data_IF_382077283978
#
_entry.id   IF_382077283978
#
_cell.length_a   1.000
_cell.length_b   1.000
_cell.length_c   1.000
_cell.angle_alpha   90.00
_cell.angle_beta   90.00
_cell.angle_gamma   90.00
#
_symmetry.space_group_name_H-M   'P 1'
#
loop_
_entity.id
_entity.type
_entity.pdbx_description
1 polymer ?
#
# COMPACT_ATOMS: atom_id res chain seq x y z
N UNK A 1 29.97 -4.45 19.93
CA UNK A 1 29.74 -5.43 20.34
C UNK A 1 28.22 -6.25 20.54
N UNK A 2 28.66 -7.65 19.37
CA UNK A 2 28.03 -8.32 18.27
C UNK A 2 26.67 -8.98 19.12
N UNK A 3 25.39 -8.00 18.74
CA UNK A 3 24.61 -8.91 19.23
C UNK A 3 23.72 -9.16 18.10
N UNK A 4 24.18 -10.44 17.19
CA UNK A 4 23.53 -11.18 15.95
C UNK A 4 22.00 -11.91 16.93
N UNK A 5 20.68 -10.90 16.62
CA UNK A 5 19.55 -12.07 17.05
C UNK A 5 19.87 -12.80 15.96
N UNK A 6 19.54 -14.68 16.48
CA UNK A 6 18.83 -15.20 15.49
C UNK A 6 17.50 -15.44 15.54
N UNK A 7 17.26 -14.82 13.89
CA UNK A 7 15.85 -14.98 12.83
C UNK A 7 16.17 -16.35 12.46
N UNK A 8 15.81 -17.48 13.71
CA UNK A 8 15.21 -18.96 13.31
C UNK A 8 14.87 -19.16 14.11
N UNK A 9 13.70 -19.20 15.00
CA UNK A 9 12.48 -19.61 15.03
C UNK A 9 12.00 -20.53 13.58
N UNK A 10 12.66 -21.39 12.93
CA UNK A 10 12.00 -22.54 11.74
C UNK A 10 10.46 -22.84 12.62
N UNK A 11 9.60 -22.05 12.02
CA UNK A 11 7.87 -22.60 11.69
C UNK A 11 8.00 -23.29 10.55
N UNK A 12 7.39 -25.07 10.86
CA UNK A 12 7.42 -25.21 9.80
C UNK A 12 7.07 -24.99 8.43
N UNK A 13 7.99 -25.16 7.58
CA UNK A 13 7.31 -23.90 6.20
C UNK A 13 6.55 -25.17 5.22
N UNK A 14 6.21 -26.49 5.85
CA UNK A 14 5.15 -27.59 5.24
C UNK A 14 3.97 -27.17 5.58
N UNK A 15 3.75 -25.98 7.08
CA UNK A 15 2.51 -26.17 7.29
C UNK A 15 2.10 -24.68 6.33
N UNK A 16 2.89 -24.09 5.86
CA UNK A 16 2.34 -23.20 4.59
C UNK A 16 2.03 -23.39 3.57
N UNK A 17 2.57 -24.50 2.94
CA UNK A 17 1.75 -25.18 1.58
C UNK A 17 0.91 -25.86 1.87
N UNK A 18 0.63 -25.98 2.76
CA UNK A 18 -0.64 -27.14 3.66
C UNK A 18 -2.11 -25.74 3.89
N UNK A 19 -1.19 -25.46 4.64
CA UNK A 19 -2.61 -23.44 4.75
C UNK A 19 -3.10 -23.20 3.29
N UNK A 20 -2.06 -23.06 2.21
CA UNK A 20 -2.42 -22.51 1.01
C UNK A 20 -3.51 -23.54 0.55
N UNK A 21 -3.26 -24.76 0.46
CA UNK A 21 -4.50 -25.90 0.33
C UNK A 21 -5.64 -26.00 0.57
N UNK A 22 -5.82 -25.27 1.97
CA UNK A 22 -7.21 -26.07 2.44
C UNK A 22 -8.13 -24.24 2.51
N UNK A 23 -7.16 -23.17 2.18
CA UNK A 23 -8.01 -21.92 2.58
C UNK A 23 -8.69 -21.60 0.50
N UNK A 24 -8.07 -21.99 -0.31
CA UNK A 24 -8.64 -21.71 -1.31
C UNK A 24 -10.01 -22.18 -1.65
N UNK A 25 -10.07 -23.10 -1.18
CA UNK A 25 -11.68 -23.58 -1.14
C UNK A 25 -12.68 -23.11 -0.62
N UNK A 26 -12.53 -21.82 0.47
CA UNK A 26 -13.42 -21.35 1.39
C UNK A 26 -13.84 -19.82 0.60
N UNK A 27 -12.68 -19.17 -0.06
CA UNK A 27 -13.05 -17.60 -0.68
C UNK A 27 -13.66 -16.80 -1.55
N UNK A 28 -14.02 -18.02 -2.73
CA UNK A 28 -14.83 -17.73 -3.54
C UNK A 28 -16.16 -16.77 -3.26
N UNK A 29 -16.52 -16.37 -2.10
CA UNK A 29 -17.79 -15.56 -1.79
C UNK A 29 -17.61 -14.69 -0.31
N UNK A 30 -16.90 -13.68 -0.87
CA UNK A 30 -17.19 -12.55 0.03
C UNK A 30 -16.50 -10.79 -0.89
N UNK A 31 -17.36 -9.96 -1.10
CA UNK A 31 -17.33 -8.61 -1.75
C UNK A 31 -16.42 -8.51 -1.20
N UNK A 32 -15.69 -7.51 -2.28
CA UNK A 32 -13.96 -7.08 -2.31
C UNK A 32 -14.12 -5.45 -1.56
N UNK A 33 -14.45 -5.10 -0.35
CA UNK A 33 -14.17 -3.63 0.41
C UNK A 33 -13.91 -3.13 1.45
N UNK A 34 -13.46 -5.02 2.34
CA UNK A 34 -12.87 -3.99 3.43
C UNK A 34 -11.79 -5.32 3.79
N UNK A 35 -10.54 -5.05 3.87
CA UNK A 35 -9.27 -5.51 4.63
C UNK A 35 -9.64 -6.23 5.89
N UNK A 36 -9.96 -7.35 6.27
CA UNK A 36 -10.25 -7.77 7.50
C UNK A 36 -9.68 -7.34 8.30
N UNK A 37 -10.46 -6.40 9.68
CA UNK A 37 -9.72 -6.26 10.23
C UNK A 37 -8.58 -6.56 10.98
N UNK A 38 -8.85 -8.07 11.59
CA UNK A 38 -7.67 -8.65 12.13
C UNK A 38 -6.57 -8.65 11.20
N UNK A 39 -6.15 -8.88 9.93
CA UNK A 39 -5.28 -8.76 8.82
C UNK A 39 -4.74 -7.49 8.57
N UNK A 40 -6.04 -6.30 8.54
CA UNK A 40 -4.98 -4.51 8.80
C UNK A 40 -4.24 -4.45 10.39
N UNK A 41 -4.95 -5.67 11.23
CA UNK A 41 -4.11 -5.12 12.53
C UNK A 41 -2.74 -5.64 12.58
N UNK A 42 -2.90 -6.91 12.13
CA UNK A 42 -1.65 -7.80 12.06
C UNK A 42 -0.48 -6.95 11.31
N UNK A 43 -0.88 -6.43 10.51
CA UNK A 43 -0.08 -5.64 9.22
C UNK A 43 0.51 -4.37 10.37
N UNK A 44 0.05 -3.86 10.83
CA UNK A 44 0.14 -2.44 11.30
C UNK A 44 1.30 -2.73 12.98
N UNK A 45 0.83 -4.25 12.90
CA UNK A 45 1.61 -4.25 14.28
C UNK A 45 3.37 -4.86 13.34
N UNK A 46 3.10 -5.59 12.76
CA UNK A 46 4.66 -5.75 11.91
C UNK A 46 5.45 -4.49 11.53
N UNK A 47 4.28 -3.62 10.59
CA UNK A 47 4.99 -2.43 10.29
C UNK A 47 5.40 -1.68 11.52
N UNK A 48 4.94 -1.49 12.84
CA UNK A 48 5.29 -0.68 14.07
C UNK A 48 6.95 -1.40 14.36
N UNK A 49 6.71 -2.95 14.63
CA UNK A 49 8.60 -3.45 14.56
C UNK A 49 9.14 -3.23 13.95
N UNK A 50 8.74 -3.18 12.42
CA UNK A 50 9.86 -2.81 11.61
C UNK A 50 10.39 -1.19 11.46
N UNK A 51 9.32 -0.56 11.75
CA UNK A 51 9.61 0.71 11.69
C UNK A 51 10.76 1.35 12.84
N UNK A 52 10.66 0.90 14.09
CA UNK A 52 11.55 0.81 15.49
C UNK A 52 12.54 0.65 14.63
N UNK A 53 12.73 -0.27 13.96
CA UNK A 53 14.24 -0.49 13.62
C UNK A 53 14.74 0.37 12.25
N UNK A 54 15.80 1.03 12.80
CA UNK A 54 16.82 2.16 12.61
C UNK A 54 17.09 2.06 10.95
N UNK A 55 17.64 0.98 10.93
CA UNK A 55 17.92 0.63 9.15
C UNK A 55 17.26 0.48 8.11
N UNK A 56 15.79 0.68 8.86
CA UNK A 56 14.60 0.86 7.95
C UNK A 56 14.01 2.15 7.67
N UNK A 57 14.59 3.11 8.16
CA UNK A 57 14.96 4.44 8.18
C UNK A 57 15.21 5.07 6.75
N UNK A 58 14.32 5.72 5.92
CA UNK A 58 14.69 6.42 4.89
C UNK A 58 15.12 7.15 5.09
N UNK A 59 16.56 7.64 5.04
CA UNK A 59 17.41 8.90 6.29
C UNK A 59 18.58 9.59 4.47
N UNK A 60 18.63 10.40 4.45
CA UNK A 60 19.97 10.92 3.81
C UNK A 60 20.84 10.59 4.26
N UNK A 61 21.87 10.77 3.30
CA UNK A 61 23.36 10.22 3.33
C UNK A 61 24.31 10.38 4.92
N UNK A 62 24.04 11.92 4.95
CA UNK A 62 24.34 12.67 6.07
C UNK A 62 23.68 11.95 7.38
N UNK A 63 22.35 12.08 7.23
CA UNK A 63 21.41 11.74 8.61
C UNK A 63 22.20 10.19 8.74
N UNK A 64 22.72 9.06 8.26
CA UNK A 64 22.91 7.71 7.96
C UNK A 64 24.02 7.54 8.98
N UNK A 65 25.37 8.85 8.57
CA UNK A 65 26.65 8.87 9.07
C UNK A 65 25.79 9.59 10.42
N UNK A 66 25.13 10.26 10.83
CA UNK A 66 24.81 11.08 12.20
C UNK A 66 23.67 10.41 13.40
N UNK A 67 23.27 9.04 12.42
CA UNK A 67 21.42 8.29 13.13
C UNK A 67 21.89 8.73 14.50
N UNK A 68 22.96 8.31 15.23
CA UNK A 68 22.88 8.51 17.14
C UNK A 68 22.91 10.09 17.78
N UNK A 69 22.98 11.05 16.86
CA UNK A 69 23.38 12.38 17.67
C UNK A 69 21.34 12.81 16.92
N UNK A 70 21.19 12.74 15.46
CA UNK A 70 19.65 12.81 15.07
C UNK A 70 18.66 13.00 16.32
N UNK A 71 17.65 13.97 16.13
CA UNK A 71 16.39 13.92 16.80
C UNK A 71 15.28 13.02 16.18
N UNK A 72 14.71 12.05 16.97
CA UNK A 72 13.55 11.09 16.70
C UNK A 72 12.53 11.59 17.09
N UNK A 73 12.05 12.74 17.19
CA UNK A 73 10.98 12.99 17.75
C UNK A 73 9.97 13.00 16.57
N UNK A 74 10.51 13.36 15.10
CA UNK A 74 9.43 12.93 14.38
C UNK A 74 9.09 11.65 14.38
N UNK A 75 9.28 10.55 14.21
CA UNK A 75 9.40 9.33 14.09
C UNK A 75 8.48 9.14 15.04
N UNK A 76 8.77 9.33 16.77
CA UNK A 76 8.06 8.60 17.60
C UNK A 76 7.09 9.62 17.72
N UNK A 77 6.60 10.54 16.77
CA UNK A 77 4.83 10.92 16.64
C UNK A 77 4.25 9.97 15.91
N UNK A 78 4.82 9.51 14.64
CA UNK A 78 4.52 8.64 13.61
C UNK A 78 4.27 7.30 14.54
N UNK A 79 5.78 6.71 15.31
CA UNK A 79 4.86 5.17 15.83
C UNK A 79 3.60 5.67 16.80
N UNK A 80 4.00 6.60 17.47
CA UNK A 80 2.52 6.76 18.44
C UNK A 80 1.15 6.40 17.51
N UNK A 81 1.08 7.84 16.59
CA UNK A 81 -0.09 7.66 15.62
C UNK A 81 -0.37 6.35 15.61
N UNK A 82 0.64 5.61 15.06
CA UNK A 82 0.57 4.10 14.57
C UNK A 82 -0.47 3.05 15.83
N UNK A 83 0.57 3.49 17.08
CA UNK A 83 -0.09 2.60 18.36
C UNK A 83 -1.44 3.14 18.56
N UNK A 84 -1.91 4.20 18.48
CA UNK A 84 -3.10 4.75 18.48
C UNK A 84 -4.28 3.46 17.70
N UNK A 85 -3.48 3.73 16.63
CA UNK A 85 -4.40 2.57 15.25
C UNK A 85 -4.52 1.51 15.97
N UNK A 86 -3.70 0.90 16.07
CA UNK A 86 -3.72 -0.51 16.86
C UNK A 86 -4.32 -0.37 17.47
N UNK A 87 -4.20 0.24 18.80
CA UNK A 87 -5.33 0.47 19.83
C UNK A 87 -6.94 0.73 19.44
N UNK A 88 -7.21 1.38 18.66
CA UNK A 88 -8.29 1.33 17.89
C UNK A 88 -9.11 0.07 17.19
N UNK A 89 -7.92 -0.61 16.54
CA UNK A 89 -8.15 -1.65 15.68
C UNK A 89 -8.29 -3.22 16.42
N UNK A 90 -7.54 -2.99 17.42
CA UNK A 90 -8.14 -3.73 18.44
C UNK A 90 -9.28 -4.07 19.34
N UNK A 91 -9.73 -2.39 19.30
CA UNK A 91 -10.90 -2.41 20.19
C UNK A 91 -12.08 -2.92 18.99
N UNK A 92 -11.93 -2.77 17.90
CA UNK A 92 -13.17 -2.96 16.75
C UNK A 92 -12.59 -4.87 16.41
N UNK A 93 -11.72 -5.02 16.90
CA UNK A 93 -11.68 -6.47 16.36
C UNK A 93 -12.23 -7.16 17.87
N UNK A 94 -12.15 -6.90 19.26
CA UNK A 94 -12.96 -7.22 20.05
C UNK A 94 -14.23 -7.13 20.06
N UNK A 95 -14.90 -6.08 19.46
CA UNK A 95 -16.37 -5.68 19.54
C UNK A 95 -17.02 -6.49 18.27
N UNK A 96 -16.37 -7.19 17.28
CA UNK A 96 -16.54 -7.33 15.98
C UNK A 96 -16.66 -8.94 16.33
N UNK A 97 -15.73 -9.90 17.66
CA UNK A 97 -15.94 -11.20 18.40
C UNK A 97 -16.93 -11.00 19.05
N UNK A 98 -17.13 -10.14 19.94
CA UNK A 98 -18.26 -10.33 20.74
C UNK A 98 -19.62 -10.21 20.27
N UNK A 99 -20.22 -9.30 19.16
CA UNK A 99 -21.29 -9.37 18.72
C UNK A 99 -21.10 -10.70 17.55
N UNK A 100 -20.12 -11.08 17.11
CA UNK A 100 -20.47 -12.75 16.57
C UNK A 100 -20.87 -13.80 17.56
N UNK A 101 -20.23 -13.18 18.75
CA UNK A 101 -20.93 -14.86 19.79
C UNK A 101 -21.86 -14.41 20.36
N UNK A 102 -22.22 -13.12 20.59
CA UNK A 102 -23.76 -12.27 21.16
C UNK A 102 -24.84 -13.40 19.90
N UNK A 103 -24.40 -13.03 19.03
CA UNK A 103 -25.60 -14.03 17.67
C UNK A 103 -25.43 -15.49 17.66
N UNK A 104 -24.00 -15.93 18.02
CA UNK A 104 -24.02 -17.97 17.88
C UNK A 104 -24.34 -18.10 19.51
N UNK A 105 -24.26 -17.20 20.51
CA UNK A 105 -24.56 -17.24 21.67
C UNK A 105 -26.18 -17.31 21.49
N UNK A 106 -27.45 -16.45 20.89
CA UNK A 106 -28.61 -16.96 20.63
C UNK A 106 -28.72 -17.88 19.98
N UNK A 107 -28.34 -18.14 19.25
CA UNK A 107 -28.59 -19.24 17.87
C UNK A 107 -28.01 -20.65 19.02
N UNK A 108 -27.13 -20.73 19.74
CA UNK A 108 -26.67 -22.38 20.81
C UNK A 108 -27.52 -22.19 21.29
N UNK A 109 -28.15 -20.99 22.46
CA UNK A 109 -28.91 -20.91 23.71
C UNK A 109 -30.23 -21.72 23.50
N UNK A 110 -30.54 -21.07 22.34
CA UNK A 110 -32.09 -21.59 21.63
C UNK A 110 -32.26 -23.25 21.36
N UNK A 111 -30.70 -23.56 20.65
CA UNK A 111 -30.19 -24.91 20.77
C UNK A 111 -30.47 -26.04 22.42
N UNK A 112 -29.36 -25.06 22.97
CA UNK A 112 -29.40 -25.79 24.45
C UNK A 112 -30.21 -26.00 25.12
N UNK A 113 -31.06 -24.71 24.98
CA UNK A 113 -32.43 -24.71 26.00
C UNK A 113 -33.67 -25.87 25.64
N UNK A 114 -33.88 -25.82 24.29
CA UNK A 114 -34.19 -26.98 23.61
C UNK A 114 -33.95 -28.53 24.28
N UNK A 115 -32.60 -28.62 24.66
CA UNK A 115 -31.99 -29.92 25.48
C UNK A 115 -31.94 -30.03 26.28
N UNK A 116 -32.63 -28.79 27.46
CA UNK A 116 -31.90 -28.92 28.48
C UNK A 116 -30.65 -28.51 29.23
N UNK A 117 -30.09 -27.84 28.70
CA UNK A 117 -28.36 -28.06 29.14
C UNK A 117 -27.73 -27.00 29.49
N UNK A 118 -28.20 -26.00 29.58
CA UNK A 118 -27.80 -24.51 29.63
C UNK A 118 -27.19 -24.30 30.73
N UNK A 119 -27.72 -24.85 32.24
CA UNK A 119 -27.32 -24.36 33.50
C UNK A 119 -25.91 -24.60 33.20
N UNK A 120 -25.30 -25.79 32.63
CA UNK A 120 -24.26 -26.75 32.75
C UNK A 120 -22.90 -25.87 31.80
N UNK A 121 -23.54 -25.13 30.95
CA UNK A 121 -22.89 -24.70 29.74
C UNK A 121 -22.49 -23.41 30.78
N UNK A 122 -23.35 -22.39 31.01
CA UNK A 122 -23.24 -21.42 32.13
C UNK A 122 -22.18 -21.25 33.22
N UNK A 123 -22.09 -22.51 34.21
CA UNK A 123 -21.17 -22.84 35.23
C UNK A 123 -20.11 -23.42 34.45
N UNK A 124 -19.75 -23.62 33.27
CA UNK A 124 -18.11 -24.15 32.84
C UNK A 124 -17.20 -22.99 32.91
N UNK A 125 -17.27 -22.05 33.20
CA UNK A 125 -16.93 -20.77 32.71
C UNK A 125 -15.40 -20.86 32.21
N UNK A 126 -15.70 -20.96 30.56
CA UNK A 126 -14.78 -20.34 29.44
C UNK A 126 -13.60 -19.42 30.13
N UNK A 127 -13.02 -19.08 30.02
CA UNK A 127 -12.30 -18.15 29.75
C UNK A 127 -12.12 -17.07 28.75
N UNK A 128 -12.72 -15.53 28.57
CA UNK A 128 -12.99 -14.70 28.04
C UNK A 128 -12.25 -14.80 26.60
N UNK A 129 -12.49 -15.25 25.41
CA UNK A 129 -10.91 -15.44 24.54
C UNK A 129 -10.30 -13.99 23.38
N UNK A 130 -11.80 -13.12 24.72
CA UNK A 130 -10.96 -11.42 24.14
C UNK A 130 -10.14 -11.09 24.91
N UNK A 131 -9.86 -11.23 26.09
CA UNK A 131 -8.51 -10.79 27.18
C UNK A 131 -7.39 -10.77 26.58
N UNK A 132 -6.68 -11.89 25.51
CA UNK A 132 -5.35 -11.22 25.00
C UNK A 132 -5.32 -10.23 24.33
N UNK A 133 -6.58 -10.25 23.49
CA UNK A 133 -6.61 -8.75 22.64
C UNK A 133 -6.86 -7.23 23.86
N UNK A 134 -7.62 -7.58 24.79
CA UNK A 134 -7.46 -6.74 25.80
C UNK A 134 -6.52 -6.39 26.37
N UNK A 135 -5.20 -7.53 26.65
CA UNK A 135 -3.97 -7.23 27.53
C UNK A 135 -3.34 -6.85 25.96
N UNK A 136 -3.49 -7.09 24.62
CA UNK A 136 -2.57 -6.54 23.99
C UNK A 136 -2.64 -4.61 23.68
N UNK A 137 -4.01 -4.13 23.41
CA UNK A 137 -4.82 -3.00 23.87
C UNK A 137 -3.72 -2.35 24.90
N UNK A 138 -4.08 -3.17 26.29
CA UNK A 138 -3.31 -2.11 27.53
C UNK A 138 -1.79 -1.98 27.51
N UNK A 139 -1.18 -3.04 26.68
CA UNK A 139 -0.11 -2.76 26.82
C UNK A 139 0.61 -1.36 25.80
N UNK A 140 -0.06 -1.97 24.17
CA UNK A 140 0.16 -0.64 23.44
C UNK A 140 -0.22 0.90 23.77
N UNK A 141 -1.11 0.85 25.02
CA UNK A 141 -1.46 2.20 25.37
C UNK A 141 -0.84 2.65 25.99
N UNK A 142 -0.05 1.25 27.21
CA UNK A 142 1.05 2.36 28.24
C UNK A 142 2.24 2.90 27.06
N UNK A 143 2.51 2.23 25.81
CA UNK A 143 3.75 2.14 25.26
C UNK A 143 3.14 3.79 24.94
N UNK A 144 2.01 3.97 24.08
CA UNK A 144 1.69 5.39 23.90
C UNK A 144 1.79 6.59 25.15
N UNK A 145 1.49 6.22 26.08
CA UNK A 145 1.99 7.82 27.45
C UNK A 145 3.35 7.84 27.33
N UNK A 146 4.32 6.69 27.40
CA UNK A 146 5.61 6.83 27.57
C UNK A 146 5.95 7.66 26.58
N UNK A 147 5.55 7.27 25.49
CA UNK A 147 5.90 8.03 23.87
C UNK A 147 5.18 9.46 24.05
N UNK A 148 4.28 10.00 24.61
CA UNK A 148 3.78 11.23 24.93
C UNK A 148 4.37 12.01 26.12
N UNK A 149 5.28 11.33 26.88
CA UNK A 149 6.13 12.07 27.89
C UNK A 149 7.28 12.14 27.18
N UNK A 150 7.39 11.44 26.24
CA UNK A 150 9.21 11.60 25.65
C UNK A 150 8.93 12.53 24.64
N UNK A 151 7.92 12.69 23.90
CA UNK A 151 7.69 13.96 23.08
C UNK A 151 7.79 15.69 23.94
N UNK A 152 6.95 15.67 24.69
CA UNK A 152 6.86 16.19 25.62
C UNK A 152 8.17 17.25 26.14
N UNK A 153 9.14 16.46 26.39
CA UNK A 153 10.94 16.80 27.12
C UNK A 153 11.05 17.72 25.59
N UNK A 154 10.78 17.49 24.18
CA UNK A 154 11.11 18.37 23.14
C UNK A 154 12.09 18.03 21.77
N UNK A 155 12.80 16.28 22.50
CA UNK A 155 13.55 16.07 21.49
C UNK A 155 13.78 14.81 21.61
N UNK A 156 14.32 13.66 20.90
CA UNK A 156 13.94 12.07 21.54
C UNK A 156 15.44 12.11 20.54
N UNK A 157 16.08 11.56 21.77
CA UNK A 157 17.53 10.75 21.77
C UNK A 157 17.06 9.55 21.04
N UNK A 158 18.66 8.82 20.05
CA UNK A 158 18.30 7.77 19.61
C UNK A 158 18.26 6.33 20.41
N UNK A 159 18.67 6.70 22.17
CA UNK A 159 18.73 5.60 22.95
C UNK A 159 17.37 5.32 23.35
N UNK A 160 16.54 6.54 23.78
CA UNK A 160 15.30 6.70 24.32
C UNK A 160 14.40 5.85 22.65
N UNK A 161 14.55 6.67 22.07
CA UNK A 161 13.88 5.65 20.76
C UNK A 161 13.87 4.10 20.69
N UNK A 162 15.25 3.64 20.92
CA UNK A 162 15.68 2.57 20.87
C UNK A 162 15.17 1.30 21.83
N UNK A 163 15.06 2.06 23.07
CA UNK A 163 14.29 1.83 23.83
C UNK A 163 13.12 1.47 23.95
N UNK A 164 12.24 2.62 24.06
CA UNK A 164 10.64 2.02 23.70
C UNK A 164 10.83 1.10 22.52
N UNK A 165 11.40 1.06 21.25
CA UNK A 165 11.25 0.29 20.32
C UNK A 165 11.38 -1.21 20.73
N UNK A 166 12.43 -1.95 21.68
CA UNK A 166 12.91 -3.01 22.98
C UNK A 166 11.57 -2.98 24.07
N UNK A 167 10.59 -2.43 24.26
CA UNK A 167 9.90 -2.36 25.09
C UNK A 167 8.57 -2.33 24.38
N UNK A 168 8.48 -2.06 23.23
CA UNK A 168 7.40 -2.82 22.87
C UNK A 168 7.49 -4.29 21.40
N UNK A 169 9.04 -4.65 21.52
CA UNK A 169 9.15 -5.83 20.79
C UNK A 169 9.11 -6.99 21.71
N UNK A 170 9.49 -6.71 22.96
CA UNK A 170 9.30 -7.40 24.02
C UNK A 170 8.00 -7.62 24.64
N UNK A 171 6.87 -7.03 24.58
CA UNK A 171 5.19 -6.72 24.98
C UNK A 171 4.70 -7.33 23.66
N UNK A 172 4.58 -7.15 22.67
CA UNK A 172 4.61 -8.02 21.36
C UNK A 172 5.06 -9.32 21.12
N UNK A 173 6.25 -9.88 21.85
CA UNK A 173 6.51 -10.86 21.66
C UNK A 173 5.66 -11.95 22.60
N UNK A 174 6.06 -11.53 24.08
CA UNK A 174 5.11 -12.02 25.11
C UNK A 174 3.12 -12.01 24.66
N UNK A 175 2.84 -11.53 23.75
CA UNK A 175 1.30 -11.27 23.38
C UNK A 175 1.00 -12.59 22.37
N UNK A 176 0.35 -13.26 23.09
CA UNK A 176 -0.23 -14.44 21.91
C UNK A 176 -1.15 -14.25 20.77
N UNK A 177 -1.84 -13.23 20.95
CA UNK A 177 -2.75 -12.39 20.50
C UNK A 177 -2.18 -11.49 18.99
N UNK A 178 -1.13 -11.06 19.66
CA UNK A 178 0.41 -10.08 18.72
C UNK A 178 0.52 -11.32 17.65
N UNK A 179 1.04 -12.31 18.06
CA UNK A 179 1.90 -13.36 17.59
C UNK A 179 1.04 -14.14 16.34
N UNK A 180 -0.90 -14.23 16.80
CA UNK A 180 -1.70 -15.00 16.07
C UNK A 180 -1.95 -13.64 15.18
N UNK A 181 -1.99 -12.79 14.93
CA UNK A 181 -2.16 -11.65 14.39
C UNK A 181 -1.75 -11.34 13.26
N UNK A 182 0.11 -11.39 13.63
CA UNK A 182 0.73 -11.41 12.64
C UNK A 182 1.05 -12.44 11.63
N UNK A 183 0.79 -13.80 12.35
CA UNK A 183 1.29 -14.96 11.15
C UNK A 183 -0.51 -14.98 10.32
N UNK A 184 -1.20 -14.58 11.18
CA UNK A 184 -2.54 -14.56 9.82
C UNK A 184 -2.61 -13.84 9.09
N UNK A 185 -1.77 -12.46 9.16
CA UNK A 185 -1.90 -11.27 8.37
C UNK A 185 -0.64 -11.30 7.21
N UNK A 186 0.27 -12.64 7.84
CA UNK A 186 1.28 -13.04 7.09
C UNK A 186 0.88 -14.46 5.94
N UNK A 187 0.16 -15.16 6.38
CA UNK A 187 -0.71 -16.39 5.65
C UNK A 187 -1.66 -15.67 4.50
N UNK A 188 -2.80 -14.89 4.80
CA UNK A 188 -3.87 -14.31 4.43
C UNK A 188 -3.75 -13.59 3.08
N UNK A 189 -2.13 -12.98 3.31
CA UNK A 189 -1.73 -12.14 2.35
C UNK A 189 -1.11 -13.26 0.96
N UNK A 190 -0.44 -14.49 1.23
CA UNK A 190 -0.29 -15.48 0.23
C UNK A 190 -1.54 -16.16 -0.54
N UNK A 191 -1.80 -16.51 0.60
CA UNK A 191 -3.64 -16.65 0.19
C UNK A 191 -4.57 -16.47 -0.91
N UNK A 192 -4.44 -14.59 -1.41
CA UNK A 192 -4.76 -13.90 -2.32
C UNK A 192 -4.06 -13.71 -3.42
N UNK A 193 -2.87 -15.15 -3.75
CA UNK A 193 -2.41 -14.77 -4.96
C UNK A 193 -3.93 -15.11 -5.88
N UNK A 194 -3.30 -14.29 -7.20
CA UNK A 194 -4.26 -14.92 -8.47
C UNK A 194 -3.93 -16.02 -8.67
N UNK A 195 -5.49 -16.82 -9.21
CA UNK A 195 -5.16 -18.04 -9.13
C UNK A 195 -4.31 -18.55 -10.55
N UNK A 196 -4.30 -17.52 -11.87
CA UNK A 196 -3.19 -17.98 -12.86
C UNK A 196 -1.71 -18.15 -12.17
N UNK A 197 -1.18 -17.09 -11.13
CA UNK A 197 0.33 -17.03 -10.67
C UNK A 197 0.52 -18.24 -9.90
N UNK A 198 -0.66 -19.24 -8.89
CA UNK A 198 -0.72 -20.57 -8.58
C UNK A 198 -0.46 -21.58 -9.22
N UNK A 199 -1.30 -21.13 -10.88
CA UNK A 199 -1.48 -22.56 -11.61
C UNK A 199 0.16 -22.53 -11.99
N UNK A 200 0.93 -21.58 -12.44
CA UNK A 200 2.01 -21.32 -13.03
C UNK A 200 3.43 -21.94 -12.05
N UNK A 201 2.95 -21.75 -10.71
CA UNK A 201 3.95 -22.02 -9.54
C UNK A 201 3.81 -23.46 -9.43
N UNK A 202 2.26 -23.77 -9.49
CA UNK A 202 2.17 -25.38 -9.28
C UNK A 202 2.99 -26.43 -10.81
N UNK A 203 2.80 -25.46 -12.28
CA UNK A 203 3.26 -26.25 -13.51
C UNK A 203 4.59 -26.14 -13.48
N UNK A 204 5.60 -25.38 -12.94
CA UNK A 204 6.96 -25.73 -12.29
C UNK A 204 7.41 -26.64 -11.63
N UNK A 205 7.60 -28.00 -11.70
CA UNK A 205 7.16 -29.30 -10.83
C UNK A 205 7.48 -28.50 -9.20
N UNK A 206 6.37 -28.81 -8.50
CA UNK A 206 6.24 -28.27 -7.35
C UNK A 206 7.35 -29.21 -6.00
N UNK A 207 7.69 -30.31 -6.99
CA UNK A 207 8.81 -30.92 -6.08
C UNK A 207 10.25 -31.13 -6.48
N UNK A 208 10.37 -29.67 -7.14
CA UNK A 208 11.54 -29.29 -7.52
C UNK A 208 12.28 -28.28 -6.55
N UNK A 209 13.43 -28.08 -6.21
CA UNK A 209 13.52 -26.76 -5.59
C UNK A 209 13.51 -25.25 -6.16
N UNK A 210 13.50 -25.33 -7.83
CA UNK A 210 13.34 -23.94 -8.44
C UNK A 210 11.75 -23.82 -8.24
N UNK A 211 10.64 -24.65 -8.04
CA UNK A 211 9.18 -24.90 -8.40
C UNK A 211 9.06 -23.89 -6.86
N UNK A 212 9.48 -24.69 -5.81
CA UNK A 212 9.48 -24.25 -4.71
C UNK A 212 9.59 -22.06 -4.42
N UNK A 213 11.08 -22.47 -4.56
CA UNK A 213 12.13 -20.73 -4.84
C UNK A 213 10.87 -20.02 -5.62
N UNK A 214 10.23 -20.55 -6.74
CA UNK A 214 9.54 -19.89 -7.46
C UNK A 214 8.07 -19.30 -6.98
N UNK A 215 7.40 -20.76 -6.00
CA UNK A 215 6.39 -19.90 -5.17
C UNK A 215 6.26 -19.17 -4.15
N UNK A 216 7.79 -19.13 -3.68
CA UNK A 216 8.01 -17.87 -2.43
C UNK A 216 7.92 -16.69 -2.92
N UNK A 217 9.11 -16.27 -3.89
CA UNK A 217 8.78 -15.53 -5.14
C UNK A 217 7.88 -15.12 -4.96
N UNK A 218 6.81 -15.31 -6.05
CA UNK A 218 5.24 -14.76 -5.72
C UNK A 218 4.43 -14.55 -4.43
N UNK A 219 4.58 -15.15 -3.87
CA UNK A 219 4.12 -15.26 -2.78
C UNK A 219 4.47 -14.14 -1.86
N UNK A 220 5.63 -13.36 -1.82
CA UNK A 220 6.96 -12.27 -1.49
C UNK A 220 5.88 -11.34 -1.73
N UNK A 221 6.05 -11.50 -3.59
CA UNK A 221 5.35 -10.07 -4.47
C UNK A 221 4.05 -10.24 -4.50
N UNK A 222 3.34 -10.88 -4.05
CA UNK A 222 1.41 -10.85 -3.73
C UNK A 222 1.32 -10.22 -2.29
N UNK A 223 2.03 -10.60 -1.35
CA UNK A 223 2.30 -9.93 0.02
C UNK A 223 2.69 -8.46 -0.25
N UNK A 224 4.14 -8.15 -0.78
CA UNK A 224 4.32 -6.88 -0.96
C UNK A 224 3.48 -5.55 -1.57
N UNK A 225 2.66 -6.49 -2.68
CA UNK A 225 1.28 -5.80 -3.42
C UNK A 225 0.42 -5.20 -2.73
N UNK A 226 -0.54 -6.27 -1.64
CA UNK A 226 -1.24 -6.15 -0.88
C UNK A 226 -1.19 -5.34 0.24
N UNK A 227 0.23 -4.94 0.77
CA UNK A 227 0.66 -3.97 1.62
C UNK A 227 1.32 -2.47 1.10
N UNK A 228 0.54 -2.65 0.14
CA UNK A 228 0.71 -1.27 -0.79
C UNK A 228 -0.57 -0.85 -1.27
N UNK A 229 -1.26 -2.03 -0.66
CA UNK A 229 -2.85 -1.29 -1.52
C UNK A 229 -3.51 -0.87 -0.28
N UNK A 230 -3.10 -1.07 0.81
CA UNK A 230 -3.42 -0.18 2.31
C UNK A 230 -3.03 1.45 2.20
N UNK A 231 -1.95 1.76 1.43
CA UNK A 231 -1.37 3.05 0.88
C UNK A 231 -2.45 3.75 0.40
N UNK A 232 -2.40 2.56 -1.12
CA UNK A 232 -3.18 3.26 -1.77
C UNK A 232 -4.76 3.23 -1.66
N UNK A 233 -5.42 3.00 -0.70
CA UNK A 233 -6.72 3.11 -0.28
C UNK A 233 -6.49 3.84 0.55
N UNK A 234 -5.45 4.51 1.48
CA UNK A 234 -5.20 5.74 2.00
C UNK A 234 -5.04 6.83 1.65
N UNK A 235 -4.68 7.31 0.20
CA UNK A 235 -4.37 7.85 -1.03
C UNK A 235 -5.54 8.30 -1.40
N UNK A 236 -6.38 7.66 -2.11
CA UNK A 236 -7.58 7.25 -2.05
C UNK A 236 -9.48 8.15 -1.30
N UNK A 237 -8.62 8.05 -0.18
CA UNK A 237 -9.33 8.32 0.96
C UNK A 237 -9.34 10.01 1.50
N UNK A 238 -7.90 10.32 1.33
CA UNK A 238 -7.12 11.58 1.38
C UNK A 238 -6.96 11.44 3.17
N UNK A 239 -6.47 10.20 3.75
CA UNK A 239 -6.59 10.43 5.43
C UNK A 239 -4.72 11.05 5.36
N UNK A 240 -4.80 10.96 7.13
CA UNK A 240 -2.95 11.17 6.97
C UNK A 240 -2.20 10.40 6.47
N UNK A 241 -1.13 10.63 5.56
CA UNK A 241 -0.50 9.87 4.55
C UNK A 241 0.89 9.75 5.28
N UNK A 242 1.34 10.69 6.13
CA UNK A 242 2.68 10.43 7.07
C UNK A 242 2.39 8.70 8.04
N UNK A 243 1.25 8.48 8.88
CA UNK A 243 1.50 7.25 9.03
C UNK A 243 1.47 6.42 8.57
N UNK A 244 1.45 6.28 7.26
CA UNK A 244 1.83 5.04 6.15
C UNK A 244 3.94 5.01 6.05
N UNK A 245 4.42 5.39 6.81
CA UNK A 245 5.77 5.49 6.97
C UNK A 245 5.88 3.89 7.60
N UNK A 246 5.46 3.88 8.52
CA UNK A 246 5.88 2.28 8.88
C UNK A 246 5.59 1.13 7.47
N UNK A 247 4.26 1.49 6.88
CA UNK A 247 3.58 0.16 6.03
C UNK A 247 5.13 0.18 4.96
N UNK A 248 5.54 1.72 4.70
CA UNK A 248 6.89 1.53 3.78
C UNK A 248 8.04 0.81 3.95
N UNK A 249 8.10 0.99 5.83
CA UNK A 249 9.16 0.47 6.25
C UNK A 249 9.21 -1.26 6.04
N UNK A 250 8.15 -1.30 6.71
CA UNK A 250 7.74 -3.13 6.65
C UNK A 250 7.95 -3.82 5.16
N UNK A 251 7.12 -2.96 4.01
CA UNK A 251 7.73 -2.58 2.33
C UNK A 251 8.96 -3.38 2.19
N UNK A 252 9.84 -1.81 2.65
CA UNK A 252 11.76 -2.37 2.45
C UNK A 252 11.85 -3.72 3.35
N UNK A 253 11.65 -3.92 4.59
CA UNK A 253 12.33 -4.56 4.92
C UNK A 253 12.16 -6.44 4.46
N UNK A 254 11.04 -6.78 4.18
CA UNK A 254 10.68 -7.92 3.51
C UNK A 254 11.02 -7.91 1.97
N UNK A 255 11.11 -7.08 1.35
CA UNK A 255 11.73 -6.79 -0.23
C UNK A 255 13.14 -6.72 -0.26
N UNK A 256 13.67 -6.63 1.16
CA UNK A 256 15.18 -7.10 1.20
C UNK A 256 15.47 -8.25 1.54
N UNK A 257 14.47 -9.28 2.44
CA UNK A 257 14.43 -10.13 2.46
C UNK A 257 13.90 -11.09 1.49
N UNK A 258 13.14 -10.64 0.14
CA UNK A 258 13.20 -11.33 -1.00
C UNK A 258 14.42 -11.35 -1.70
N UNK A 259 14.99 -10.14 -1.83
CA UNK A 259 16.20 -10.21 -2.58
C UNK A 259 17.25 -11.23 -2.07
N UNK A 260 17.47 -11.09 -0.51
CA UNK A 260 18.53 -11.49 0.15
C UNK A 260 18.11 -13.25 -0.28
N UNK A 261 16.63 -13.81 -0.42
CA UNK A 261 16.37 -15.23 -0.72
C UNK A 261 17.18 -15.53 -2.28
N UNK A 262 16.53 -14.64 -3.22
CA UNK A 262 17.26 -14.63 -4.11
C UNK A 262 18.46 -14.89 -4.91
N UNK A 263 18.73 -13.92 -4.43
CA UNK A 263 20.54 -13.82 -3.91
C UNK A 263 21.62 -15.39 -3.42
N UNK A 264 20.96 -15.82 -2.50
CA UNK A 264 21.86 -16.48 -1.48
C UNK A 264 21.06 -18.08 -2.00
N UNK A 265 19.98 -18.21 -2.19
CA UNK A 265 19.33 -19.04 -2.36
C UNK A 265 18.76 -19.32 -3.69
N UNK A 266 17.52 -18.82 -4.41
CA UNK A 266 17.04 -19.37 -5.72
C UNK A 266 18.11 -19.26 -6.80
N UNK A 267 18.93 -17.89 -6.72
CA UNK A 267 19.98 -18.19 -8.11
C UNK A 267 20.88 -19.25 -7.53
N UNK A 268 21.28 -20.08 -6.89
CA UNK A 268 22.31 -20.71 -6.38
C UNK A 268 21.95 -22.42 -6.25
N UNK A 269 20.66 -22.71 -6.83
CA UNK A 269 19.82 -23.91 -7.11
C UNK A 269 20.58 -24.30 -8.12
N UNK A 270 21.12 -25.84 -8.21
CA UNK A 270 21.77 -26.52 -9.30
C UNK A 270 20.68 -26.63 -10.38
N UNK A 271 21.23 -26.77 -11.74
CA UNK A 271 20.90 -27.41 -12.70
C UNK A 271 19.76 -25.72 -13.16
N UNK A 272 20.25 -24.77 -12.63
CA UNK A 272 19.21 -23.60 -13.29
C UNK A 272 19.89 -22.96 -14.65
N UNK A 273 18.16 -23.41 -15.46
CA UNK A 273 18.84 -22.61 -16.83
C UNK A 273 18.79 -21.06 -17.08
N UNK A 274 19.79 -20.77 -18.21
CA UNK A 274 20.44 -19.05 -18.27
C UNK A 274 18.85 -18.40 -18.23
N UNK A 275 18.29 -19.04 -18.78
CA UNK A 275 17.33 -17.60 -19.21
C UNK A 275 16.00 -17.33 -17.84
N UNK A 276 16.74 -18.42 -16.83
CA UNK A 276 15.60 -18.21 -15.48
C UNK A 276 17.05 -17.11 -14.49
N UNK A 277 17.88 -17.77 -14.49
CA UNK A 277 19.18 -17.11 -14.01
C UNK A 277 19.09 -15.60 -14.14
N UNK A 278 19.16 -15.22 -15.84
CA UNK A 278 19.00 -13.85 -15.95
C UNK A 278 17.89 -13.34 -15.90
N UNK A 279 16.82 -13.53 -15.83
CA UNK A 279 15.52 -13.08 -15.81
C UNK A 279 15.57 -13.04 -13.82
N UNK A 280 15.87 -13.54 -13.44
CA UNK A 280 15.83 -13.56 -12.01
C UNK A 280 16.89 -12.43 -11.13
N UNK A 281 17.81 -12.55 -11.73
CA UNK A 281 19.33 -11.55 -11.25
C UNK A 281 18.66 -9.97 -11.86
N UNK A 282 18.32 -10.04 -13.69
CA UNK A 282 17.91 -8.89 -13.47
C UNK A 282 16.62 -7.78 -12.84
N UNK A 283 15.92 -9.20 -12.40
CA UNK A 283 14.48 -9.00 -11.43
C UNK A 283 15.01 -8.39 -10.51
N UNK A 284 16.37 -8.92 -9.69
CA UNK A 284 16.88 -8.48 -8.00
C UNK A 284 17.56 -7.24 -8.29
N UNK A 285 18.02 -6.89 -9.72
CA UNK A 285 18.81 -5.88 -9.97
C UNK A 285 17.99 -4.59 -9.88
N UNK A 286 16.96 -4.91 -10.73
CA UNK A 286 15.80 -3.84 -11.33
C UNK A 286 15.09 -3.69 -9.38
N UNK A 287 14.23 -4.52 -8.67
CA UNK A 287 14.18 -3.88 -7.26
C UNK A 287 15.06 -3.25 -6.56
N UNK A 288 16.34 -3.75 -6.36
CA UNK A 288 17.06 -3.36 -5.40
C UNK A 288 17.68 -2.00 -6.38
N UNK A 289 17.18 -1.34 -7.69
CA UNK A 289 17.44 0.52 -7.65
C UNK A 289 15.96 0.52 -7.56
N UNK A 290 15.13 -0.14 -7.71
CA UNK A 290 13.88 1.40 -7.77
C UNK A 290 13.51 0.93 -6.06
N UNK A 291 14.13 0.36 -5.15
CA UNK A 291 14.00 0.37 -3.35
C UNK A 291 14.91 1.31 -3.50
N UNK A 292 16.17 1.72 -3.72
CA UNK A 292 16.67 2.17 -3.69
C UNK A 292 16.25 3.81 -3.84
N UNK A 293 15.64 4.28 -5.29
CA UNK A 293 15.41 5.45 -5.66
C UNK A 293 14.55 5.92 -4.92
N UNK A 294 12.78 4.87 -4.15
CA UNK A 294 12.45 5.23 -3.08
C UNK A 294 12.97 5.57 -1.71
N UNK A 295 13.69 5.10 -0.87
CA UNK A 295 14.04 5.02 0.00
C UNK A 295 15.48 5.99 0.64
N UNK A 296 16.39 6.47 -0.57
CA UNK A 296 17.24 7.26 -0.49
C UNK A 296 16.97 8.44 -0.68
N UNK A 297 16.13 9.00 -1.69
CA UNK A 297 15.22 9.75 -2.65
C UNK A 297 14.02 10.18 -2.34
N UNK A 298 12.61 9.69 -2.59
CA UNK A 298 11.38 10.30 -2.69
C UNK A 298 11.17 10.30 -1.02
N UNK A 299 11.37 9.43 -0.33
CA UNK A 299 10.58 9.55 1.52
C UNK A 299 11.46 10.12 2.20
N UNK A 300 12.60 10.05 2.17
CA UNK A 300 13.50 11.23 2.75
C UNK A 300 13.43 12.44 2.83
N UNK A 301 12.83 12.34 4.18
CA UNK A 301 12.76 13.52 5.05
C UNK A 301 11.00 13.21 5.19
N UNK A 302 10.50 12.76 4.77
CA UNK A 302 8.96 12.90 4.85
C UNK A 302 8.35 13.04 5.92
N UNK A 303 9.20 12.53 7.21
CA UNK A 303 8.66 12.82 8.71
C UNK A 303 8.89 13.90 9.21
N UNK A 304 9.22 14.54 8.95
CA UNK A 304 9.84 16.03 8.82
C UNK A 304 8.96 16.92 8.30
N UNK A 305 8.39 16.95 7.13
CA UNK A 305 7.31 17.70 6.36
C UNK A 305 6.11 18.04 6.82
N UNK A 306 5.59 19.37 6.73
CA UNK A 306 4.49 19.75 7.40
C UNK A 306 3.03 19.69 6.85
N UNK A 307 3.56 20.29 5.17
CA UNK A 307 2.20 20.63 4.74
C UNK A 307 2.46 19.51 3.52
N UNK A 308 0.76 19.02 3.74
CA UNK A 308 -0.25 17.90 2.75
C UNK A 308 0.16 17.89 1.47
N UNK A 309 0.45 18.93 1.08
CA UNK A 309 0.63 18.17 -0.93
C UNK A 309 2.08 17.48 -0.98
N UNK A 310 3.00 18.22 -0.12
CA UNK A 310 4.57 17.63 -0.32
C UNK A 310 4.55 16.19 0.02
N UNK A 311 4.02 16.01 1.26
CA UNK A 311 3.48 14.78 1.95
C UNK A 311 2.65 13.72 0.48
N UNK A 312 1.34 14.20 0.20
CA UNK A 312 0.92 13.27 -0.94
C UNK A 312 1.69 13.28 -1.58
N UNK A 313 2.15 14.15 -2.51
CA UNK A 313 3.07 13.68 -3.47
C UNK A 313 4.19 12.70 -3.81
N UNK A 314 4.84 12.53 -2.49
CA UNK A 314 6.10 11.59 -2.34
C UNK A 314 5.49 10.58 -1.76
N UNK A 315 4.41 10.33 -0.85
CA UNK A 315 3.86 9.18 -0.46
C UNK A 315 3.13 8.16 -1.67
N UNK A 316 2.41 9.25 -3.11
CA UNK A 316 1.91 8.75 -4.27
C UNK A 316 3.03 8.06 -4.99
N UNK A 317 4.11 9.04 -5.51
CA UNK A 317 5.11 8.49 -6.12
C UNK A 317 5.88 7.32 -5.85
N UNK A 318 6.33 7.36 -4.54
CA UNK A 318 7.24 6.27 -3.52
C UNK A 318 5.75 4.84 -3.55
N UNK A 319 4.85 4.98 -4.01
CA UNK A 319 3.88 3.74 -4.20
C UNK A 319 3.66 3.33 -5.43
N UNK A 320 3.90 4.48 -6.13
CA UNK A 320 3.41 4.03 -7.31
C UNK A 320 4.87 3.53 -7.70
N UNK A 321 5.63 3.78 -7.61
CA UNK A 321 7.26 2.84 -8.44
C UNK A 321 7.65 1.84 -7.81
N UNK A 322 7.08 1.45 -6.02
CA UNK A 322 7.27 0.14 -5.60
C UNK A 322 5.85 -0.81 -6.25
N UNK A 323 5.15 -0.02 -6.49
CA UNK A 323 4.38 -0.86 -6.95
C UNK A 323 4.19 -1.65 -8.74
N UNK A 324 4.51 -0.61 -9.27
CA UNK A 324 4.76 -0.73 -10.77
C UNK A 324 6.13 -2.21 -10.74
N UNK A 325 7.17 -1.73 -10.31
CA UNK A 325 8.24 -2.69 -9.99
C UNK A 325 8.25 -4.10 -9.53
N UNK A 326 7.20 -3.88 -8.25
CA UNK A 326 6.52 -5.75 -8.09
C UNK A 326 5.94 -6.16 -9.35
N UNK A 327 4.98 -5.40 -9.83
CA UNK A 327 3.77 -5.66 -10.53
C UNK A 327 4.76 -6.34 -11.97
N UNK A 328 5.82 -5.48 -12.31
CA UNK A 328 6.31 -6.07 -13.67
C UNK A 328 6.92 -6.94 -13.31
N UNK A 329 7.97 -7.19 -12.20
CA UNK A 329 8.53 -8.79 -11.40
C UNK A 329 7.62 -9.78 -11.63
N UNK A 330 6.62 -9.46 -11.10
CA UNK A 330 5.50 -10.24 -10.84
C UNK A 330 5.25 -10.74 -12.56
N UNK A 331 5.04 -9.91 -13.53
CA UNK A 331 4.88 -9.97 -15.25
C UNK A 331 5.59 -10.83 -15.68
N UNK A 332 7.02 -10.45 -15.64
CA UNK A 332 8.14 -10.62 -16.06
C UNK A 332 8.41 -12.04 -16.06
N UNK A 333 8.29 -12.28 -14.58
CA UNK A 333 8.30 -13.89 -14.00
C UNK A 333 7.37 -14.81 -14.77
N UNK A 334 5.91 -14.33 -14.52
CA UNK A 334 5.07 -15.36 -14.84
C UNK A 334 5.05 -16.04 -16.40
N UNK A 335 5.50 -14.68 -17.16
CA UNK A 335 5.30 -14.52 -18.80
C UNK A 335 6.27 -15.38 -19.20
N UNK A 336 7.74 -15.85 -18.24
CA UNK A 336 8.56 -17.24 -18.50
C UNK A 336 8.36 -18.47 -18.57
N UNK A 337 7.00 -18.62 -18.01
CA UNK A 337 6.60 -20.13 -17.89
C UNK A 337 5.27 -20.07 -18.07
N UNK A 338 4.48 -19.31 -18.72
CA UNK A 338 3.62 -19.19 -19.99
C UNK A 338 3.53 -17.43 -20.40
N UNK A 339 4.31 -17.71 -21.44
CA UNK A 339 4.32 -16.58 -22.61
C UNK A 339 2.79 -15.76 -23.05
N UNK A 340 1.60 -16.76 -22.83
CA UNK A 340 0.70 -16.56 -23.28
C UNK A 340 -0.21 -15.88 -22.35
N UNK A 341 0.36 -15.27 -21.46
CA UNK A 341 -0.73 -15.01 -19.68
C UNK A 341 -1.06 -13.70 -20.16
N UNK A 342 -2.28 -13.61 -20.16
CA UNK A 342 -2.68 -12.12 -19.84
C UNK A 342 -2.88 -11.40 -19.15
N UNK A 343 -1.51 -10.05 -18.92
CA UNK A 343 -1.46 -9.81 -18.15
C UNK A 343 -2.77 -8.45 -17.65
N UNK A 344 -3.44 -8.58 -18.32
CA UNK A 344 -4.77 -8.14 -17.37
C UNK A 344 -5.43 -8.51 -16.75
N UNK A 345 -5.42 -9.87 -17.24
CA UNK A 345 -6.29 -10.89 -16.09
C UNK A 345 -5.65 -10.74 -14.78
N UNK A 346 -4.04 -10.45 -14.65
CA UNK A 346 -3.58 -10.63 -13.79
C UNK A 346 -3.49 -9.63 -12.52
N UNK A 347 -3.59 -8.84 -12.93
CA UNK A 347 -4.28 -7.25 -11.80
C UNK A 347 -5.39 -6.67 -12.37
N UNK A 348 -6.15 -6.38 -12.45
CA UNK A 348 -7.30 -5.56 -12.62
C UNK A 348 -7.09 -4.15 -12.40
N UNK A 349 -5.84 -4.03 -11.94
CA UNK A 349 -6.08 -1.54 -11.27
C UNK A 349 -4.95 -1.54 -12.85
N UNK A 350 -4.40 -2.29 -13.53
CA UNK A 350 -3.62 -1.97 -14.75
C UNK A 350 -4.69 -1.46 -15.76
N UNK A 351 -6.23 -2.80 -16.17
CA UNK A 351 -7.30 -2.13 -17.08
C UNK A 351 -7.73 -0.57 -16.00
N UNK A 352 -7.98 -0.34 -15.06
CA UNK A 352 -8.67 0.69 -14.23
C UNK A 352 -8.12 1.84 -14.48
N UNK A 353 -6.39 2.04 -13.86
CA UNK A 353 -5.30 3.28 -14.51
C UNK A 353 -5.46 3.41 -15.98
N UNK A 354 -5.35 2.42 -16.68
CA UNK A 354 -5.54 2.49 -18.48
C UNK A 354 -6.79 3.19 -18.41
N UNK A 355 -8.02 2.76 -18.45
CA UNK A 355 -9.20 3.34 -18.47
C UNK A 355 -9.28 4.52 -17.72
N UNK A 356 -8.63 5.11 -16.57
CA UNK A 356 -8.91 6.17 -15.89
C UNK A 356 -7.88 7.33 -16.85
N UNK A 357 -7.02 6.53 -17.66
CA UNK A 357 -5.86 7.67 -18.09
C UNK A 357 -6.47 7.80 -19.98
N UNK A 358 -6.98 7.08 -20.31
CA UNK A 358 -7.52 7.18 -21.32
C UNK A 358 -8.62 8.10 -20.98
N UNK A 359 -9.75 7.88 -20.21
CA UNK A 359 -10.71 8.90 -19.87
C UNK A 359 -10.63 10.17 -20.35
N UNK A 360 -9.59 10.67 -19.15
CA UNK A 360 -8.26 11.49 -18.80
C UNK A 360 -7.71 12.30 -19.92
N UNK A 361 -7.66 11.40 -20.48
CA UNK A 361 -7.03 11.74 -21.84
C UNK A 361 -7.92 12.60 -23.01
N UNK A 362 -8.72 11.82 -23.25
CA UNK A 362 -9.93 12.31 -24.00
C UNK A 362 -10.85 13.40 -23.73
N UNK A 363 -10.64 13.64 -21.96
CA UNK A 363 -11.38 14.81 -21.12
C UNK A 363 -9.96 16.17 -21.81
N UNK A 364 -8.96 15.70 -21.23
CA UNK A 364 -8.10 16.94 -21.67
C UNK A 364 -8.10 17.78 -23.13
N UNK A 365 -8.25 16.63 -23.81
CA UNK A 365 -8.07 17.09 -24.81
C UNK A 365 -9.06 17.96 -25.63
N UNK A 366 -10.71 17.42 -25.24
CA UNK A 366 -11.97 18.13 -25.44
C UNK A 366 -11.81 19.15 -24.35
N UNK A 367 -11.06 19.17 -23.51
CA UNK A 367 -10.88 20.84 -22.85
C UNK A 367 -10.19 21.79 -23.71
N UNK A 368 -9.08 21.46 -24.38
CA UNK A 368 -8.07 22.18 -24.85
C UNK A 368 -8.38 22.67 -25.77
N UNK A 369 -9.80 21.42 -26.69
CA UNK A 369 -10.52 22.74 -28.02
C UNK A 369 -11.51 23.34 -27.58
N UNK A 370 -12.17 23.29 -26.79
CA UNK A 370 -12.90 23.75 -26.11
C UNK A 370 -12.19 25.41 -25.63
N UNK A 371 -11.06 25.46 -25.04
CA UNK A 371 -10.35 26.74 -24.67
C UNK A 371 -10.06 27.69 -25.61
N UNK A 372 -9.79 26.67 -26.56
CA UNK A 372 -8.87 27.28 -28.06
C UNK A 372 -10.23 28.01 -28.40
N UNK A 373 -11.34 27.26 -28.66
CA UNK A 373 -12.38 27.79 -29.36
C UNK A 373 -12.63 29.15 -28.54
N UNK A 374 -13.32 28.97 -27.28
CA UNK A 374 -13.75 30.22 -26.46
C UNK A 374 -12.44 31.27 -26.55
N UNK A 375 -11.15 31.11 -27.17
CA UNK A 375 -10.26 31.99 -27.45
C UNK A 375 -10.34 32.64 -28.83
N UNK A 376 -10.70 31.85 -29.87
CA UNK A 376 -10.94 32.50 -31.22
C UNK A 376 -12.09 33.15 -31.65
N UNK A 377 -13.10 32.88 -30.94
CA UNK A 377 -14.43 33.00 -31.35
C UNK A 377 -14.85 34.11 -30.17
N UNK A 378 -14.23 34.44 -28.73
CA UNK A 378 -14.86 35.32 -28.15
C UNK A 378 -15.93 35.62 -27.91
N UNK A 379 -17.07 34.82 -27.66
CA UNK A 379 -18.75 34.49 -27.80
C UNK A 379 -19.02 34.38 -26.65
N UNK A 380 -20.22 34.39 -26.07
CA UNK A 380 -20.65 33.86 -24.70
C UNK A 380 -21.05 32.50 -24.66
N UNK A 381 -21.47 32.03 -26.28
CA UNK A 381 -21.83 30.66 -26.21
C UNK A 381 -20.60 29.72 -25.99
N UNK A 382 -19.44 30.32 -26.80
CA UNK A 382 -18.29 29.21 -26.79
C UNK A 382 -17.45 28.62 -24.68
N UNK A 383 -18.11 29.93 -24.43
CA UNK A 383 -17.25 30.29 -22.42
C UNK A 383 -18.45 29.62 -21.95
N UNK A 384 -19.55 29.83 -22.52
CA UNK A 384 -20.60 28.95 -21.13
C UNK A 384 -20.42 27.70 -21.32
N UNK A 385 -20.43 27.21 -23.13
CA UNK A 385 -19.81 25.08 -23.27
C UNK A 385 -18.13 25.16 -22.42
N UNK A 386 -17.51 25.70 -22.08
CA UNK A 386 -16.25 25.68 -21.75
C UNK A 386 -16.68 25.36 -20.22
N UNK A 387 -16.94 26.53 -19.73
CA UNK A 387 -17.59 26.36 -18.26
C UNK A 387 -18.26 25.27 -18.02
N UNK A 388 -19.29 24.95 -18.00
CA UNK A 388 -19.72 23.71 -17.91
C UNK A 388 -19.20 22.48 -17.90
N UNK A 389 -18.01 22.22 -19.77
CA UNK A 389 -17.09 20.87 -19.28
C UNK A 389 -16.33 21.38 -18.41
N UNK A 390 -15.81 22.78 -17.65
CA UNK A 390 -15.02 22.63 -16.49
C UNK A 390 -15.24 22.29 -15.15
N UNK A 391 -16.85 22.56 -15.14
CA UNK A 391 -17.76 21.48 -14.13
C UNK A 391 -17.60 20.32 -13.71
N UNK A 392 -17.85 19.67 -15.36
CA UNK A 392 -17.76 17.94 -15.28
C UNK A 392 -16.39 17.78 -15.31
N UNK A 393 -15.39 18.24 -15.84
CA UNK A 393 -13.85 17.73 -15.61
C UNK A 393 -13.45 18.02 -14.32
N UNK A 394 -13.84 18.83 -13.21
CA UNK A 394 -13.91 19.13 -11.86
C UNK A 394 -14.17 18.09 -11.25
N UNK A 395 -15.82 18.05 -11.39
CA UNK A 395 -16.40 16.01 -10.75
C UNK A 395 -16.35 14.90 -10.44
N UNK A 396 -15.71 14.98 -12.51
CA UNK A 396 -14.97 13.72 -12.83
C UNK A 396 -13.43 13.36 -13.13
N UNK A 397 -13.44 14.05 -14.06
CA UNK A 397 -11.70 13.21 -14.70
C UNK A 397 -10.93 14.06 -13.79
N UNK A 398 -10.85 15.42 -13.33
CA UNK A 398 -10.03 15.77 -12.65
C UNK A 398 -9.15 15.25 -11.23
N UNK A 399 -9.86 14.17 -10.90
CA UNK A 399 -9.27 12.75 -10.12
C UNK A 399 -8.18 12.08 -10.26
N UNK A 400 -8.49 12.20 -11.62
CA UNK A 400 -6.76 11.01 -12.58
C UNK A 400 -6.13 11.81 -12.90
N UNK A 401 -6.03 13.19 -12.66
CA UNK A 401 -4.61 13.71 -12.56
C UNK A 401 -3.93 13.76 -11.39
N UNK A 402 -2.26 13.62 -11.41
CA UNK A 402 -1.49 13.84 -10.91
C UNK A 402 -1.75 15.07 -9.62
N UNK A 403 -1.61 14.84 -8.36
CA UNK A 403 -2.55 15.58 -7.44
C UNK A 403 -1.14 17.10 -7.25
N UNK A 404 0.39 17.03 -7.87
CA UNK A 404 0.71 17.92 -8.00
C UNK A 404 0.22 19.23 -9.03
N UNK A 405 -0.45 18.67 -10.00
CA UNK A 405 -1.08 19.34 -10.90
C UNK A 405 -2.82 19.51 -10.67
N UNK A 406 -3.41 19.25 -9.85
CA UNK A 406 -4.41 19.51 -9.07
C UNK A 406 -4.39 21.58 -8.78
N UNK A 407 -3.59 22.04 -8.05
CA UNK A 407 -3.87 22.90 -7.56
C UNK A 407 -3.71 23.95 -9.11
N UNK A 408 -2.88 23.92 -9.59
CA UNK A 408 -2.78 24.52 -10.70
C UNK A 408 -3.78 24.65 -12.04
N UNK A 409 -4.42 23.42 -12.30
CA UNK A 409 -5.73 22.97 -13.24
C UNK A 409 -7.30 23.61 -12.00
N UNK A 410 -6.99 23.90 -10.91
CA UNK A 410 -7.92 24.14 -10.15
C UNK A 410 -7.90 25.75 -10.66
N UNK A 411 -6.64 26.36 -9.81
CA UNK A 411 -6.72 27.95 -9.78
C UNK A 411 -7.13 28.52 -11.38
N UNK A 412 -6.54 27.40 -12.69
CA UNK A 412 -7.31 28.04 -13.96
C UNK A 412 -8.52 28.04 -13.75
N UNK A 413 -9.52 26.94 -13.68
CA UNK A 413 -10.94 27.17 -13.51
C UNK A 413 -11.31 28.00 -13.02
N UNK A 414 -10.97 28.29 -12.02
CA UNK A 414 -11.28 29.74 -10.81
C UNK A 414 -10.98 31.23 -11.79
N UNK A 415 -10.02 31.40 -12.42
CA UNK A 415 -9.34 32.35 -13.22
C UNK A 415 -10.69 32.19 -14.23
N UNK A 416 -10.95 31.62 -15.10
CA UNK A 416 -11.84 31.68 -16.29
C UNK A 416 -13.11 31.68 -15.48
N UNK A 417 -13.73 31.15 -14.71
CA UNK A 417 -14.98 31.56 -14.11
C UNK A 417 -15.00 32.95 -13.16
N UNK A 418 -13.96 33.64 -13.01
CA UNK A 418 -14.31 35.01 -11.92
C UNK A 418 -13.89 35.95 -13.55
N UNK A 419 -13.61 35.50 -14.45
CA UNK A 419 -12.81 36.81 -15.08
C UNK A 419 -14.45 37.32 -16.51
N UNK A 420 -14.51 38.72 -16.10
CA UNK A 420 -15.73 39.49 -16.19
C UNK A 420 -15.15 39.77 -17.76
N UNK A 421 -15.71 38.86 -18.84
CA UNK A 421 -15.91 39.59 -20.30
C UNK A 421 -14.53 39.50 -20.63
N UNK A 422 -14.85 39.73 -22.04
CA UNK A 422 -13.54 39.05 -23.59
C UNK A 422 -12.47 39.49 -22.90
N UNK A 423 -12.31 40.67 -22.76
CA UNK A 423 -10.79 41.52 -22.44
C UNK A 423 -10.42 40.35 -21.24
N UNK A 424 -10.72 39.90 -20.34
CA UNK A 424 -9.98 39.51 -18.94
C UNK A 424 -10.14 38.06 -19.25
N UNK A 425 -10.81 37.07 -20.18
CA UNK A 425 -11.19 35.99 -20.33
C UNK A 425 -9.70 35.73 -21.24
N UNK A 426 -9.64 36.42 -22.46
CA UNK A 426 -8.79 35.97 -23.24
C UNK A 426 -7.12 35.57 -22.93
N UNK A 427 -6.52 36.56 -22.18
CA UNK A 427 -5.00 36.13 -21.77
C UNK A 427 -5.13 35.18 -20.83
N UNK A 428 -6.56 34.69 -19.96
CA UNK A 428 -6.22 33.60 -19.05
C UNK A 428 -6.57 32.50 -20.06
N UNK A 429 -7.30 32.07 -20.42
CA UNK A 429 -7.72 30.93 -21.67
C UNK A 429 -6.35 30.63 -22.68
N UNK A 430 -5.95 31.68 -23.35
CA UNK A 430 -4.23 31.88 -23.68
C UNK A 430 -3.25 30.76 -22.87
N UNK A 431 -3.09 31.21 -21.53
CA UNK A 431 -2.25 30.24 -20.98
C UNK A 431 -3.12 28.95 -20.38
N UNK A 432 -4.33 28.66 -19.87
CA UNK A 432 -4.83 27.59 -19.97
C UNK A 432 -4.49 26.88 -20.97
N UNK A 433 -4.77 27.04 -22.19
CA UNK A 433 -4.66 26.35 -23.48
C UNK A 433 -2.68 25.90 -23.14
N UNK A 434 -2.07 26.69 -23.02
CA UNK A 434 -0.33 26.13 -23.27
C UNK A 434 -0.39 25.61 -22.10
N UNK A 435 -0.72 25.47 -21.14
CA UNK A 435 -0.96 24.90 -19.80
C UNK A 435 -1.53 22.96 -20.24
N UNK A 436 -2.37 23.20 -20.53
CA UNK A 436 -3.59 22.06 -20.78
C UNK A 436 -2.49 20.83 -22.12
N UNK A 437 -2.24 21.82 -23.17
CA UNK A 437 -1.43 20.91 -23.92
C UNK A 437 0.12 20.52 -23.25
N UNK A 438 0.57 21.17 -22.50
CA UNK A 438 1.58 20.55 -21.69
C UNK A 438 1.34 19.52 -20.44
N UNK A 439 0.20 19.57 -20.07
CA UNK A 439 0.30 18.56 -19.55
C UNK A 439 -0.49 17.86 -19.63
N UNK A 440 -1.52 17.46 -20.90
CA UNK A 440 -1.79 16.39 -22.23
C UNK A 440 -0.35 15.94 -22.07
N UNK A 441 0.24 16.41 -22.93
CA UNK A 441 1.74 15.77 -23.34
C UNK A 441 2.25 15.03 -21.99
N UNK A 442 2.18 15.42 -21.00
CA UNK A 442 2.79 14.56 -19.65
C UNK A 442 1.71 13.56 -19.37
N UNK A 443 0.64 13.60 -19.53
CA UNK A 443 -0.31 12.30 -19.52
C UNK A 443 0.32 11.43 -20.64
N UNK A 444 -0.05 11.32 -21.44
CA UNK A 444 0.55 10.91 -22.46
C UNK A 444 1.60 10.17 -23.26
N UNK A 445 2.58 10.67 -22.06
CA UNK A 445 3.72 9.97 -21.63
C UNK A 445 3.59 8.56 -20.26
N UNK A 446 2.22 8.40 -20.37
CA UNK A 446 2.44 7.51 -18.80
C UNK A 446 2.35 6.34 -19.51
N UNK A 447 3.20 5.34 -18.67
CA UNK A 447 3.46 4.33 -19.12
C UNK A 447 2.53 2.78 -19.51
N UNK A 448 1.19 3.39 -19.04
CA UNK A 448 0.11 2.46 -19.01
C UNK A 448 -0.40 2.73 -20.66
N UNK A 449 -0.01 3.92 -21.13
CA UNK A 449 -0.66 4.12 -22.39
C UNK A 449 0.61 3.92 -23.63
N UNK A 450 1.26 3.24 -23.56
CA UNK A 450 2.66 2.92 -24.53
C UNK A 450 2.03 2.20 -25.88
N UNK A 451 1.20 1.39 -25.44
CA UNK A 451 0.02 0.21 -26.57
C UNK A 451 -0.99 1.10 -27.26
N UNK A 452 -1.01 2.90 -26.30
CA UNK A 452 -2.68 3.01 -26.83
C UNK A 452 -2.09 4.44 -27.50
N UNK A 453 -1.86 4.89 -28.71
CA UNK A 453 -1.36 6.16 -29.19
C UNK A 453 -2.54 6.99 -29.01
N UNK A 454 -2.67 7.80 -28.98
CA UNK A 454 -3.75 8.82 -29.21
C UNK A 454 -4.03 9.85 -30.81
N UNK A 455 -5.12 8.76 -30.76
CA UNK A 455 -5.26 9.74 -32.22
C UNK A 455 -5.70 11.13 -31.97
N UNK A 456 -5.67 11.98 -32.46
CA UNK A 456 -6.20 13.28 -32.16
C UNK A 456 -7.55 13.77 -33.50
N UNK A 457 -8.75 13.43 -31.90
CA UNK A 457 -10.03 13.52 -33.03
C UNK A 457 -10.02 15.09 -34.19
N UNK A 458 -10.34 14.94 -35.40
CA UNK A 458 -10.74 16.55 -35.78
C UNK A 458 -11.11 16.98 -35.03
N UNK A 459 -11.08 18.58 -35.26
CA UNK A 459 -11.88 19.71 -34.38
C UNK A 459 -13.18 19.68 -35.16
N UNK A 460 -14.12 19.42 -34.42
CA UNK A 460 -15.83 19.79 -34.47
C UNK A 460 -16.06 21.10 -34.58
N UNK A 461 -16.55 21.38 -35.71
CA UNK A 461 -16.88 22.71 -35.91
C UNK A 461 -17.38 23.94 -35.16
#
# INVERSE_FOLDING_TARGET
MDTSFPLTEEVPREDTLQALRTTHAREQRVGYEASEPRYELGMWLQALRGFFRARNHPLAEADQSSVLTRDWAHELRIARQTMLRISQLTLRVVYLEDAKRTAAGRAGESLLDDLGLLDAAQSAGLEQPTRPLVDLAEAVSDICVLSESLLEAGSVSFYAWATIGKILHRELDRSEAARALERASHHDAAAKLPAPLLSLAQAVDPASALGSDILIIFSDLARLLERLRLVETSLRRDRPLKQMLPVFCLVYEEARGLLDFIETRALRTDDLASDIFDALDGMNYALTMELRKVFSHELVGLSSLRQSPPIYARVENAHGLLRDSFQQSVVGLAQMFNPTLDVARLFSTFQTKLDQSLLLRDDLWTLLQLVRRAEKERDRQPISRLLERLISFREGSLRYLMYKDWEACERFMEEVAAARGAVEVTPVLHRFSAYLETLLGQVNMRAVLAEHPFEYPPLDG
#
